data_IF_339686395498
#
_entry.id   IF_339686395498
#
_cell.length_a   1.000
_cell.length_b   1.000
_cell.length_c   1.000
_cell.angle_alpha   90.00
_cell.angle_beta   90.00
_cell.angle_gamma   90.00
#
_symmetry.space_group_name_H-M   'P 1'
#
loop_
_entity.id
_entity.type
_entity.pdbx_description
1 polymer ?
#
# COMPACT_ATOMS: atom_id res chain seq x y z
N UNK A 1 -4.81 13.47 12.58
CA UNK A 1 -5.40 11.54 12.37
C UNK A 1 -4.07 11.31 11.96
N UNK A 2 -3.84 9.27 12.39
CA UNK A 2 -2.81 8.75 11.76
C UNK A 2 -3.73 8.31 10.90
N UNK A 3 -2.79 7.59 10.02
CA UNK A 3 -3.16 6.62 8.40
C UNK A 3 -1.78 5.89 8.33
N UNK A 4 -2.44 4.56 8.04
CA UNK A 4 -1.38 3.62 7.81
C UNK A 4 -1.58 3.32 6.31
N UNK A 5 -0.47 2.90 5.54
CA UNK A 5 -0.67 2.15 4.25
C UNK A 5 -1.17 0.82 4.41
N UNK A 6 -2.47 0.34 3.76
CA UNK A 6 -2.51 -1.41 3.66
C UNK A 6 -2.57 -1.50 2.29
N UNK A 7 -2.21 -2.91 1.91
CA UNK A 7 -2.41 -3.72 0.77
C UNK A 7 -3.02 -4.93 0.63
N UNK A 8 -4.05 -5.57 0.16
CA UNK A 8 -4.61 -6.32 -0.04
C UNK A 8 -4.56 -7.25 -1.17
N UNK A 9 -3.84 -8.77 -0.27
CA UNK A 9 -3.75 -10.21 -0.88
C UNK A 9 -4.76 -10.42 -2.15
N UNK A 10 -5.19 -10.91 -3.28
CA UNK A 10 -6.28 -11.11 -4.00
C UNK A 10 -6.33 -12.43 -3.97
N UNK A 11 -5.00 -13.76 -2.96
CA UNK A 11 -5.66 -15.01 -2.85
C UNK A 11 -6.45 -15.00 -1.49
N UNK A 12 -5.55 -14.52 -0.27
CA UNK A 12 -6.86 -14.79 0.93
C UNK A 12 -6.90 -13.55 1.77
N UNK A 13 -7.59 -12.69 0.77
CA UNK A 13 -8.25 -11.12 0.82
C UNK A 13 -7.71 -10.43 2.23
N UNK A 14 -6.50 -10.84 2.64
CA UNK A 14 -5.67 -10.54 4.09
C UNK A 14 -5.35 -8.48 3.55
N UNK A 15 -5.71 -7.87 4.53
CA UNK A 15 -5.09 -6.88 4.53
C UNK A 15 -3.97 -6.44 5.19
N UNK A 16 -2.79 -6.28 4.35
CA UNK A 16 -1.26 -5.91 5.80
C UNK A 16 -1.24 -4.85 5.27
N UNK A 17 -0.83 -4.20 6.42
CA UNK A 17 0.14 -2.93 6.75
C UNK A 17 1.42 -3.26 6.66
N UNK A 18 1.99 -1.55 6.28
CA UNK A 18 3.05 -1.41 5.42
C UNK A 18 3.42 0.07 5.98
N UNK A 19 4.57 0.01 6.66
CA UNK A 19 5.42 1.10 7.10
C UNK A 19 5.28 1.67 8.40
N UNK A 20 4.90 2.76 8.79
CA UNK A 20 4.45 3.64 10.03
C UNK A 20 3.63 4.48 9.95
N UNK A 21 2.53 4.47 10.76
CA UNK A 21 1.59 5.56 10.77
C UNK A 21 1.97 7.09 10.83
N UNK A 22 1.23 7.70 9.88
CA UNK A 22 1.66 8.85 9.29
C UNK A 22 0.35 9.92 9.99
N UNK A 23 0.51 11.03 10.20
CA UNK A 23 -0.36 12.18 10.74
C UNK A 23 -0.85 12.87 9.02
N UNK A 24 -1.95 12.63 8.79
CA UNK A 24 -2.49 12.96 7.12
C UNK A 24 -3.70 13.30 7.42
N UNK A 25 -3.88 14.75 7.14
CA UNK A 25 -5.17 15.43 6.92
C UNK A 25 -6.23 14.36 5.91
N UNK A 26 -7.28 13.96 6.07
CA UNK A 26 -8.41 12.98 5.39
C UNK A 26 -8.77 13.96 3.76
N UNK A 27 -8.55 15.19 3.92
CA UNK A 27 -8.33 15.83 2.62
C UNK A 27 -7.41 15.63 1.35
N UNK A 28 -6.26 15.08 1.84
CA UNK A 28 -5.01 15.04 1.23
C UNK A 28 -5.13 13.39 0.85
N UNK A 29 -6.04 12.55 1.49
CA UNK A 29 -6.12 11.06 1.22
C UNK A 29 -6.19 10.86 -0.04
N UNK A 30 -7.29 11.39 -1.05
CA UNK A 30 -7.42 10.92 -2.59
C UNK A 30 -5.79 11.42 -3.30
N UNK A 31 -5.22 12.73 -2.86
CA UNK A 31 -4.21 13.02 -3.90
C UNK A 31 -2.97 11.96 -3.94
N UNK A 32 -2.61 11.55 -2.15
CA UNK A 32 -2.06 10.35 -1.91
C UNK A 32 -2.31 9.16 -2.56
N UNK A 33 -3.44 9.03 -2.73
CA UNK A 33 -3.54 7.48 -3.13
C UNK A 33 -3.20 7.76 -4.84
N UNK A 34 -3.35 8.73 -5.32
CA UNK A 34 -3.06 9.25 -6.99
C UNK A 34 -1.66 8.90 -7.06
N UNK A 35 -1.13 9.75 -5.70
CA UNK A 35 0.41 9.68 -6.45
C UNK A 35 1.19 8.51 -5.93
N UNK A 36 0.88 7.23 -5.23
CA UNK A 36 0.89 6.06 -5.19
C UNK A 36 0.84 4.86 -6.65
N UNK A 37 -0.27 5.77 -7.14
CA UNK A 37 -0.31 4.68 -8.63
C UNK A 37 0.70 5.20 -9.51
N UNK A 38 0.21 6.80 -9.77
CA UNK A 38 1.51 7.06 -10.89
C UNK A 38 2.70 6.69 -10.60
N UNK A 39 3.22 6.74 -9.57
CA UNK A 39 4.96 6.17 -9.00
C UNK A 39 4.69 4.78 -9.78
N UNK A 40 3.82 4.02 -10.07
CA UNK A 40 4.12 2.47 -10.83
C UNK A 40 4.18 2.68 -12.02
N UNK A 41 4.28 4.13 -12.92
CA UNK A 41 4.93 4.53 -14.24
C UNK A 41 6.65 4.82 -13.71
N UNK A 42 7.16 4.64 -12.86
CA UNK A 42 8.52 4.80 -12.80
C UNK A 42 9.06 3.37 -12.13
N UNK A 43 8.48 2.15 -12.51
CA UNK A 43 8.24 1.13 -11.58
C UNK A 43 10.17 0.15 -12.40
N UNK A 44 10.62 0.85 -13.65
CA UNK A 44 11.74 0.62 -13.92
C UNK A 44 12.74 1.29 -13.96
N UNK A 45 12.44 2.22 -13.34
CA UNK A 45 13.62 3.32 -13.10
C UNK A 45 13.57 3.41 -11.37
N UNK A 46 14.67 3.10 -10.57
CA UNK A 46 14.66 2.96 -8.88
C UNK A 46 15.15 4.22 -8.32
N UNK A 47 15.70 5.08 -9.27
CA UNK A 47 15.73 6.58 -8.75
C UNK A 47 14.15 7.35 -8.44
N UNK A 48 13.23 7.05 -9.17
CA UNK A 48 11.85 7.34 -9.42
C UNK A 48 11.10 6.97 -8.60
N UNK A 49 10.94 5.52 -8.39
CA UNK A 49 10.41 4.84 -7.75
C UNK A 49 10.94 4.42 -6.40
N UNK A 50 9.69 5.38 -5.86
CA UNK A 50 9.69 5.13 -4.45
C UNK A 50 9.06 4.61 -3.26
N UNK A 51 7.59 4.41 -3.87
CA UNK A 51 7.11 3.39 -2.98
C UNK A 51 6.24 2.28 -4.05
N UNK A 52 6.41 1.25 -2.80
CA UNK A 52 5.56 -0.30 -3.34
C UNK A 52 4.33 -0.14 -3.64
N UNK A 53 3.99 -0.24 -4.78
CA UNK A 53 2.48 -0.67 -4.92
C UNK A 53 2.11 -2.04 -4.46
N UNK A 54 3.12 -3.24 -4.52
CA UNK A 54 3.03 -4.50 -4.45
C UNK A 54 3.52 -4.82 -3.51
N UNK A 55 3.14 -5.46 -2.51
CA UNK A 55 4.13 -6.54 -1.70
C UNK A 55 4.37 -8.05 -1.35
N UNK A 56 5.07 -8.83 -1.98
CA UNK A 56 4.82 -10.03 -1.31
C UNK A 56 4.41 -10.89 -0.28
N UNK A 57 3.02 -11.29 -0.24
CA UNK A 57 2.21 -11.59 1.21
C UNK A 57 2.40 -13.37 1.27
N UNK A 58 2.90 -13.88 2.11
CA UNK A 58 2.36 -15.19 2.85
C UNK A 58 1.43 -15.66 3.34
N UNK A 59 0.65 -16.10 2.39
CA UNK A 59 -0.55 -16.31 2.91
C UNK A 59 -0.79 -17.57 4.18
N UNK A 60 -1.80 -17.73 5.00
CA UNK A 60 -2.38 -18.20 6.20
C UNK A 60 -2.29 -19.79 5.56
N UNK A 61 -2.96 -20.07 4.15
CA UNK A 61 -2.60 -21.52 4.05
C UNK A 61 -1.59 -22.31 3.19
N UNK A 62 -0.91 -21.65 3.08
CA UNK A 62 0.96 -21.92 2.68
C UNK A 62 0.66 -20.96 1.24
N UNK A 63 -0.26 -20.26 0.73
CA UNK A 63 -0.10 -19.59 -0.63
C UNK A 63 1.02 -18.77 -0.71
N UNK A 64 1.28 -18.51 -2.00
CA UNK A 64 2.32 -17.21 -2.12
C UNK A 64 1.74 -16.13 -2.88
N UNK A 65 1.28 -15.17 -2.19
CA UNK A 65 0.95 -13.86 -3.25
C UNK A 65 1.41 -12.84 -3.30
N UNK A 66 0.93 -11.96 -4.13
CA UNK A 66 1.23 -10.80 -4.09
C UNK A 66 0.27 -9.72 -3.60
N UNK A 67 -0.02 -8.95 -2.36
CA UNK A 67 -0.93 -7.85 -2.02
C UNK A 67 -0.40 -6.47 -2.49
N UNK A 68 -1.56 -5.91 -2.76
CA UNK A 68 -1.70 -4.73 -3.62
C UNK A 68 -2.09 -3.50 -3.03
N UNK A 69 -1.45 -2.41 -3.19
CA UNK A 69 -2.09 -1.10 -2.51
C UNK A 69 -3.57 -0.78 -2.74
N UNK A 70 -4.51 -0.90 -1.36
CA UNK A 70 -5.19 -1.04 -1.65
C UNK A 70 -5.79 0.37 -0.67
N UNK A 71 -5.40 1.35 0.00
CA UNK A 71 -5.69 2.80 0.29
C UNK A 71 -5.00 2.84 1.98
N UNK A 72 -5.56 3.59 2.57
CA UNK A 72 -4.79 4.28 3.52
C UNK A 72 -5.88 3.85 4.12
N UNK A 73 -5.41 3.20 5.93
CA UNK A 73 -6.59 2.81 7.11
C UNK A 73 -6.29 3.94 7.98
N UNK A 74 -7.38 4.34 8.66
CA UNK A 74 -7.18 5.50 10.34
C UNK A 74 -6.80 4.33 11.07
N UNK A 75 -6.08 4.72 11.93
CA UNK A 75 -5.39 4.12 12.99
C UNK A 75 -5.52 5.20 14.34
N UNK A 76 -5.56 4.88 15.54
CA UNK A 76 -5.52 5.64 16.78
C UNK A 76 -4.18 5.82 17.25
#
# INVERSE_FOLDING_TARGET
>A
MKYIAVYKCQLCDALVQYGEPQEISYELLPEICAKVIHNQLFAGNPYLYKVQMQIPHKCKNGDYGMAYFAGFMRVN
#
